data_IF_550958938934
#
_entry.id   IF_550958938934
#
_cell.length_a   1.000
_cell.length_b   1.000
_cell.length_c   1.000
_cell.angle_alpha   90.00
_cell.angle_beta   90.00
_cell.angle_gamma   90.00
#
_symmetry.space_group_name_H-M   'P 1'
#
loop_
_entity.id
_entity.type
_entity.pdbx_description
1 polymer ?
#
# COMPACT_ATOMS: atom_id res chain seq x y z
N UNK A 1 11.26 23.69 1.07
CA UNK A 1 10.17 22.93 -0.21
C UNK A 1 8.87 22.69 0.64
N UNK A 2 7.52 22.83 0.52
CA UNK A 2 6.68 22.06 0.49
C UNK A 2 6.23 20.22 0.90
N UNK A 3 5.97 19.76 1.51
CA UNK A 3 5.57 18.74 0.90
C UNK A 3 4.48 17.76 0.41
N UNK A 4 4.48 17.62 -0.68
CA UNK A 4 3.39 16.97 -1.30
C UNK A 4 2.90 15.51 -1.36
N UNK A 5 1.56 15.22 -1.56
CA UNK A 5 1.25 14.49 -2.02
C UNK A 5 0.11 14.05 -2.74
N UNK A 6 0.57 13.18 -3.68
CA UNK A 6 -0.38 12.91 -4.85
C UNK A 6 -1.49 11.42 -4.51
N UNK A 7 -1.76 11.86 -4.30
CA UNK A 7 -3.20 10.70 -3.77
C UNK A 7 -4.22 9.80 -5.15
N UNK A 8 -3.72 8.59 -5.25
CA UNK A 8 -4.46 8.07 -6.21
C UNK A 8 -5.57 7.17 -5.81
N UNK A 9 -6.70 7.45 -5.73
CA UNK A 9 -7.83 6.25 -5.07
C UNK A 9 -8.66 5.68 -6.65
N UNK A 10 -8.48 4.83 -6.47
CA UNK A 10 -8.98 4.10 -7.03
C UNK A 10 -10.80 3.54 -6.99
N UNK A 11 -11.01 4.11 -6.08
CA UNK A 11 -12.72 4.87 -5.61
C UNK A 11 -13.21 5.81 -6.57
N UNK A 12 -14.64 6.28 -7.43
CA UNK A 12 -14.78 7.21 -7.33
C UNK A 12 -14.70 8.79 -6.72
N UNK A 13 -14.40 8.28 -5.36
CA UNK A 13 -14.53 9.67 -4.37
C UNK A 13 -13.41 9.23 -3.50
N UNK A 14 -12.08 9.78 -3.45
CA UNK A 14 -10.89 9.94 -2.98
C UNK A 14 -11.37 9.86 -1.18
N UNK A 15 -10.58 8.91 -0.14
CA UNK A 15 -11.03 8.76 0.81
C UNK A 15 -10.34 9.69 1.50
N UNK A 16 -11.61 10.74 2.21
CA UNK A 16 -11.34 11.36 3.20
C UNK A 16 -10.61 11.39 4.51
N UNK A 17 -10.23 10.07 4.81
CA UNK A 17 -9.74 9.26 6.30
C UNK A 17 -8.18 9.23 5.60
N UNK A 18 -7.70 9.31 4.21
CA UNK A 18 -6.76 8.99 3.94
C UNK A 18 -6.01 10.07 3.61
N UNK A 19 -7.29 11.50 3.10
CA UNK A 19 -6.18 12.68 3.31
C UNK A 19 -6.14 13.67 4.48
N UNK A 20 -7.00 13.20 5.48
CA UNK A 20 -6.54 13.53 7.08
C UNK A 20 -5.55 13.18 7.30
N UNK A 21 -5.23 11.60 7.52
CA UNK A 21 -4.02 10.99 7.57
C UNK A 21 -2.97 11.41 7.28
N UNK A 22 -3.09 11.88 5.70
CA UNK A 22 -1.80 12.79 5.40
C UNK A 22 -1.67 13.93 5.70
N UNK A 23 -2.28 14.58 6.31
CA UNK A 23 -2.32 16.28 6.76
C UNK A 23 -1.33 15.77 7.80
N UNK A 24 -2.12 14.96 8.89
CA UNK A 24 -1.68 14.92 9.89
C UNK A 24 -0.33 14.08 10.19
N UNK A 25 0.07 13.61 9.04
CA UNK A 25 1.54 12.82 9.10
C UNK A 25 3.00 13.39 8.24
N UNK A 26 2.13 14.83 7.96
CA UNK A 26 2.71 16.09 7.85
C UNK A 26 2.98 16.84 5.81
N UNK A 27 2.02 16.49 5.72
CA UNK A 27 1.97 16.65 4.06
C UNK A 27 1.75 18.19 4.37
N UNK A 28 2.00 18.73 3.28
CA UNK A 28 1.76 20.46 3.70
C UNK A 28 0.62 20.84 2.36
N UNK A 29 0.64 19.74 1.34
CA UNK A 29 -0.18 19.54 0.35
C UNK A 29 -0.88 18.34 -0.37
N UNK A 30 -1.65 18.30 -0.32
CA UNK A 30 -2.93 16.53 -0.88
C UNK A 30 -3.07 17.26 -2.05
N UNK A 31 -2.75 16.35 -3.06
CA UNK A 31 -3.27 16.32 -4.57
C UNK A 31 -4.71 15.22 -4.89
N UNK A 32 -6.13 15.39 -4.72
CA UNK A 32 -6.17 13.58 -4.31
C UNK A 32 -6.99 13.75 -5.47
N UNK A 33 -7.18 12.58 -6.60
CA UNK A 33 -8.00 11.82 -7.53
C UNK A 33 -8.13 10.59 -7.41
N UNK A 34 -9.49 10.68 -7.56
CA UNK A 34 -10.42 9.80 -7.86
C UNK A 34 -10.81 9.03 -8.85
N UNK A 35 -11.63 7.56 -8.89
CA UNK A 35 -11.87 6.86 -9.69
C UNK A 35 -10.00 6.82 -11.17
N UNK A 36 -9.13 6.69 -10.27
CA UNK A 36 -8.06 6.36 -11.20
C UNK A 36 -7.95 5.49 -11.54
N UNK A 37 -7.32 4.60 -12.69
CA UNK A 37 -7.48 3.83 -13.68
C UNK A 37 -5.80 3.89 -14.14
N UNK A 38 -5.12 2.61 -14.41
CA UNK A 38 -4.18 2.91 -15.22
C UNK A 38 -3.59 3.68 -16.29
N UNK A 39 -4.54 3.85 -17.24
CA UNK A 39 -4.26 4.88 -18.43
C UNK A 39 -3.83 6.38 -18.26
N UNK A 40 -4.73 6.52 -16.80
CA UNK A 40 -4.33 8.07 -15.95
C UNK A 40 -3.27 8.09 -15.42
N UNK A 41 -2.57 6.95 -15.27
CA UNK A 41 -1.55 6.90 -13.86
C UNK A 41 -0.41 8.03 -14.74
N UNK A 42 0.06 7.71 -15.70
CA UNK A 42 1.73 8.04 -16.51
C UNK A 42 1.45 9.68 -16.37
N UNK A 43 0.55 10.13 -16.80
CA UNK A 43 0.24 11.81 -16.75
C UNK A 43 0.72 12.24 -15.24
N UNK A 44 -0.18 11.96 -14.42
CA UNK A 44 -0.03 12.14 -13.01
C UNK A 44 1.19 12.28 -12.32
N UNK A 45 1.67 10.73 -12.92
CA UNK A 45 3.10 11.11 -11.87
C UNK A 45 4.23 12.00 -12.50
N UNK A 46 3.93 12.12 -13.85
CA UNK A 46 4.98 13.17 -14.95
C UNK A 46 4.80 14.54 -14.23
N UNK A 47 3.79 14.26 -13.99
CA UNK A 47 2.74 15.85 -13.54
C UNK A 47 4.35 15.85 -12.20
N UNK A 48 4.31 15.19 -11.17
CA UNK A 48 4.87 15.21 -10.17
C UNK A 48 6.27 15.35 -10.20
N UNK A 49 7.33 14.60 -11.16
CA UNK A 49 8.43 14.31 -11.15
C UNK A 49 9.19 14.85 -12.26
N UNK A 50 8.32 15.73 -12.99
CA UNK A 50 8.35 17.14 -13.81
C UNK A 50 8.92 17.94 -13.42
N UNK A 51 8.18 18.60 -12.52
CA UNK A 51 7.78 19.57 -11.92
C UNK A 51 8.80 20.19 -10.57
N UNK A 52 9.72 18.91 -10.32
CA UNK A 52 10.54 19.16 -9.48
C UNK A 52 12.20 18.33 -9.74
N UNK A 53 13.09 19.02 -9.70
CA UNK A 53 14.32 18.49 -9.70
C UNK A 53 14.67 17.52 -8.96
N UNK A 54 15.93 16.59 -9.44
CA UNK A 54 16.06 15.51 -8.84
C UNK A 54 16.39 15.65 -7.47
N UNK A 55 16.50 16.36 -6.79
CA UNK A 55 17.05 17.18 -5.02
C UNK A 55 15.69 17.20 -4.58
N UNK A 56 14.88 17.55 -5.03
CA UNK A 56 13.62 17.78 -4.54
C UNK A 56 12.19 16.66 -4.59
N UNK A 57 12.30 16.11 -5.19
CA UNK A 57 11.40 14.87 -5.35
C UNK A 57 11.32 13.91 -3.96
N UNK A 58 12.42 14.30 -3.04
CA UNK A 58 12.71 14.00 -2.05
C UNK A 58 11.31 14.33 -1.07
N UNK A 59 10.79 15.42 -1.05
CA UNK A 59 9.53 16.51 -0.78
C UNK A 59 8.40 15.93 -1.14
N UNK A 60 8.62 15.07 -1.95
CA UNK A 60 6.90 14.27 -2.83
C UNK A 60 6.56 13.03 -2.79
N UNK A 61 5.58 12.79 -2.71
CA UNK A 61 5.55 11.26 -2.02
C UNK A 61 4.01 10.81 -3.35
N UNK A 62 3.79 9.80 -3.58
CA UNK A 62 2.69 9.13 -3.98
C UNK A 62 1.38 8.19 -3.27
N UNK A 63 0.92 8.54 -2.84
CA UNK A 63 0.00 7.20 -2.03
C UNK A 63 -0.90 6.72 -3.15
N UNK A 64 -1.09 5.38 -3.39
CA UNK A 64 -2.04 4.55 -4.45
C UNK A 64 -3.13 3.92 -2.77
N UNK A 65 -4.04 4.14 -3.03
CA UNK A 65 -5.67 3.58 -2.25
C UNK A 65 -6.94 3.41 -2.76
N UNK A 66 -7.92 3.57 -2.36
CA UNK A 66 -9.40 2.58 -3.01
C UNK A 66 -9.29 1.70 -2.62
N UNK A 67 -10.82 1.18 -2.29
CA UNK A 67 -11.49 -0.03 -1.48
C UNK A 67 -11.40 -1.74 -2.62
N UNK A 68 -10.84 -1.47 -3.70
CA UNK A 68 -10.16 -2.50 -4.94
C UNK A 68 -8.83 -3.00 -4.86
N UNK A 69 -8.38 -3.73 -3.88
CA UNK A 69 -7.24 -4.00 -4.01
C UNK A 69 -6.24 -4.02 -5.64
N UNK A 70 -6.95 -4.95 -6.35
CA UNK A 70 -6.79 -5.64 -7.81
C UNK A 70 -6.40 -4.07 -8.31
N UNK A 71 -7.24 -3.56 -8.41
CA UNK A 71 -7.72 -2.27 -8.99
C UNK A 71 -6.02 -1.50 -8.56
N UNK A 72 -6.29 -1.41 -7.45
CA UNK A 72 -4.58 -0.60 -6.74
C UNK A 72 -3.46 -1.30 -6.77
N UNK A 73 -3.28 -2.49 -7.19
CA UNK A 73 -2.07 -3.08 -7.56
C UNK A 73 -1.75 -3.07 -8.69
N UNK A 74 -2.69 -3.02 -9.76
CA UNK A 74 -2.64 -2.14 -11.48
C UNK A 74 -2.27 -0.93 -11.44
N UNK A 75 -2.71 0.03 -10.63
CA UNK A 75 -2.07 1.39 -10.56
C UNK A 75 -0.82 1.62 -9.81
N UNK A 76 -0.49 0.69 -8.69
CA UNK A 76 0.87 0.91 -8.21
C UNK A 76 1.60 0.59 -9.27
N UNK A 77 1.50 -0.40 -10.20
CA UNK A 77 2.46 -0.88 -11.46
C UNK A 77 2.38 -0.24 -12.30
N UNK A 78 1.42 0.40 -12.68
CA UNK A 78 1.64 2.23 -13.66
C UNK A 78 2.60 2.73 -13.20
N UNK A 79 2.40 3.72 -11.69
CA UNK A 79 3.27 4.35 -11.12
C UNK A 79 4.55 3.90 -11.39
N UNK A 80 4.74 2.52 -11.11
CA UNK A 80 6.32 2.38 -11.42
C UNK A 80 7.18 2.11 -12.73
N UNK A 81 6.20 1.99 -13.80
CA UNK A 81 6.37 2.40 -14.74
C UNK A 81 6.59 3.57 -15.51
N UNK A 82 5.94 4.75 -14.74
CA UNK A 82 5.43 5.95 -15.12
C UNK A 82 7.00 6.59 -15.15
N UNK A 83 7.80 5.78 -13.73
CA UNK A 83 9.10 6.73 -13.55
C UNK A 83 10.23 6.55 -14.30
N UNK A 84 10.79 7.26 -14.40
CA UNK A 84 12.20 7.87 -15.68
C UNK A 84 13.70 8.00 -14.74
N UNK A 85 14.40 6.66 -14.98
CA UNK A 85 15.34 6.70 -13.85
C UNK A 85 15.69 7.22 -13.04
N UNK A 86 16.24 8.15 -12.75
CA UNK A 86 16.67 8.90 -11.09
C UNK A 86 15.27 9.56 -10.73
N UNK A 87 14.24 9.96 -11.66
CA UNK A 87 13.42 10.74 -11.53
C UNK A 87 12.23 9.74 -10.85
N UNK A 88 12.55 9.69 -9.55
CA UNK A 88 11.38 8.68 -8.79
C UNK A 88 10.75 9.63 -7.71
N UNK A 89 9.59 9.25 -7.42
CA UNK A 89 9.15 9.90 -5.56
C UNK A 89 8.79 8.47 -4.80
N UNK A 90 8.51 8.63 -3.58
CA UNK A 90 8.61 7.79 -2.91
C UNK A 90 6.76 7.19 -3.25
N UNK A 91 6.59 5.72 -2.98
CA UNK A 91 5.58 5.06 -3.29
C UNK A 91 4.82 4.87 -2.12
N UNK A 92 3.76 4.89 -1.66
CA UNK A 92 3.34 4.04 -0.39
C UNK A 92 1.60 3.44 -1.06
N UNK A 93 1.51 2.22 -1.20
CA UNK A 93 0.32 1.39 -1.72
C UNK A 93 -0.61 0.81 -0.31
N UNK A 94 -1.70 1.54 -0.07
CA UNK A 94 -2.42 0.72 1.07
C UNK A 94 -3.87 0.78 0.89
N UNK A 95 -4.04 0.01 -0.37
CA UNK A 95 -5.75 0.20 -0.17
C UNK A 95 -6.61 -0.50 0.82
N UNK A 96 -7.67 0.20 0.90
CA UNK A 96 -8.46 -0.38 2.10
C UNK A 96 -7.79 -0.78 3.31
N UNK A 97 -6.37 -0.05 3.59
CA UNK A 97 -5.89 0.04 4.50
C UNK A 97 -4.98 -1.42 4.96
N UNK A 98 -5.14 -2.42 3.93
CA UNK A 98 -4.87 -3.87 3.85
C UNK A 98 -3.26 -3.94 4.27
N UNK A 99 -2.47 -3.93 3.42
CA UNK A 99 -0.73 -3.76 4.16
C UNK A 99 -0.42 -3.11 5.25
N UNK A 100 -1.20 -1.95 5.48
CA UNK A 100 -0.66 -1.43 7.17
C UNK A 100 -1.09 -2.24 8.14
N UNK A 101 -2.69 -2.69 8.18
CA UNK A 101 -2.92 -3.47 9.10
C UNK A 101 -2.53 -5.02 9.34
N UNK A 102 -1.92 -4.89 8.13
CA UNK A 102 -1.16 -6.88 8.02
C UNK A 102 -0.14 -6.32 8.75
N UNK A 103 0.62 -5.94 8.15
CA UNK A 103 1.84 -5.27 8.91
C UNK A 103 1.82 -5.48 10.36
N UNK A 104 0.90 -4.54 10.88
CA UNK A 104 0.81 -4.10 12.18
C UNK A 104 0.09 -5.62 13.37
N UNK A 105 -0.15 -6.23 12.42
CA UNK A 105 -1.69 -7.20 13.35
C UNK A 105 -0.04 -8.31 13.14
N UNK A 106 1.31 -8.40 12.02
CA UNK A 106 1.86 -9.65 12.36
C UNK A 106 3.22 -9.44 12.84
N UNK A 107 3.62 -7.87 12.77
CA UNK A 107 4.67 -7.33 13.78
C UNK A 107 4.01 -7.85 15.46
N UNK A 108 3.16 -7.05 15.64
CA UNK A 108 2.65 -7.46 17.11
C UNK A 108 2.37 -8.81 17.40
N UNK A 109 1.95 -9.95 16.93
CA UNK A 109 1.60 -11.42 17.22
C UNK A 109 3.17 -11.95 16.92
N UNK A 110 3.74 -11.57 16.04
CA UNK A 110 5.53 -11.85 16.47
C UNK A 110 6.13 -11.47 17.69
N UNK A 111 6.14 -10.34 18.21
CA UNK A 111 6.44 -9.80 18.96
C UNK A 111 6.31 -10.63 20.45
N UNK A 112 4.90 -10.78 20.46
CA UNK A 112 4.36 -11.62 21.54
C UNK A 112 4.59 -13.27 21.54
N UNK A 113 4.76 -13.78 20.94
CA UNK A 113 5.29 -15.21 20.13
C UNK A 113 7.21 -15.28 20.50
N UNK A 114 7.72 -14.14 20.15
CA UNK A 114 9.19 -14.25 20.63
C UNK A 114 9.83 -12.72 21.29
N UNK A 115 10.58 -12.60 21.83
CA UNK A 115 10.80 -11.22 22.25
C UNK A 115 11.46 -10.89 20.69
N UNK A 116 12.99 -11.93 20.56
CA UNK A 116 13.22 -11.15 19.22
C UNK A 116 12.18 -11.28 17.94
N UNK A 117 11.23 -11.84 17.66
CA UNK A 117 9.82 -11.60 17.40
C UNK A 117 10.08 -12.66 15.60
N UNK A 118 11.16 -14.04 16.35
CA UNK A 118 11.18 -15.04 15.50
C UNK A 118 10.18 -16.16 15.77
N UNK A 119 9.70 -16.25 14.23
CA UNK A 119 8.45 -17.68 14.02
C UNK A 119 8.80 -18.72 12.98
N UNK A 120 9.72 -18.72 13.05
CA UNK A 120 10.43 -19.51 11.92
C UNK A 120 9.95 -20.91 12.09
N UNK A 121 9.14 -21.93 11.59
CA UNK A 121 8.99 -23.26 11.96
C UNK A 121 7.53 -23.32 13.36
N UNK A 122 7.22 -22.13 13.32
CA UNK A 122 5.72 -22.03 14.25
C UNK A 122 4.83 -22.48 13.21
N UNK A 123 3.22 -22.82 13.39
CA UNK A 123 2.43 -23.18 13.22
C UNK A 123 1.30 -21.92 13.15
N UNK A 124 0.83 -20.97 12.21
CA UNK A 124 -0.29 -20.55 12.48
C UNK A 124 -1.32 -20.55 11.15
N UNK A 125 -2.38 -20.06 11.98
CA UNK A 125 -3.62 -19.90 11.06
C UNK A 125 -4.26 -18.75 10.78
N UNK A 126 -4.35 -18.38 9.91
CA UNK A 126 -5.49 -16.82 8.98
C UNK A 126 -6.76 -17.11 9.42
N UNK A 127 -7.43 -16.95 9.62
CA UNK A 127 -9.12 -16.84 9.36
C UNK A 127 -9.16 -15.66 8.76
N UNK A 128 -10.20 -16.10 7.82
CA UNK A 128 -10.88 -14.85 6.45
C UNK A 128 -9.63 -14.90 5.86
N UNK A 129 -8.66 -15.78 5.46
CA UNK A 129 -7.50 -15.36 4.84
C UNK A 129 -7.86 -15.40 3.39
N UNK A 130 -8.54 -15.13 2.76
CA UNK A 130 -8.91 -15.07 1.17
C UNK A 130 -9.30 -13.45 1.43
N UNK A 131 -9.60 -12.74 2.79
CA UNK A 131 -10.17 -11.38 2.35
C UNK A 131 -8.69 -10.66 2.25
N UNK A 132 -8.63 -9.07 2.46
CA UNK A 132 -7.96 -8.56 2.38
C UNK A 132 -6.44 -8.06 3.20
N UNK A 133 -6.72 -8.16 4.33
CA UNK A 133 -5.77 -8.08 5.24
C UNK A 133 -5.63 -9.28 5.47
N UNK A 134 -6.36 -10.37 5.61
CA UNK A 134 -6.04 -12.01 5.51
C UNK A 134 -4.87 -12.45 4.52
N UNK A 135 -5.11 -12.39 3.66
CA UNK A 135 -4.45 -12.81 2.72
C UNK A 135 -2.81 -12.01 2.59
N UNK A 136 -2.55 -10.85 2.82
CA UNK A 136 -1.02 -10.17 3.14
C UNK A 136 -0.79 -10.49 4.49
N UNK A 137 -1.51 -10.94 5.76
CA UNK A 137 -0.79 -11.44 6.51
C UNK A 137 -0.48 -12.34 6.62
N UNK A 138 -1.11 -13.76 6.01
CA UNK A 138 -0.84 -15.06 5.48
C UNK A 138 0.43 -15.10 4.84
N UNK A 139 1.02 -14.19 3.93
CA UNK A 139 2.15 -13.77 3.07
C UNK A 139 3.00 -13.26 3.92
N UNK A 140 2.94 -12.78 4.69
CA UNK A 140 3.56 -12.07 5.76
C UNK A 140 4.73 -13.15 6.70
N UNK A 141 3.26 -13.88 7.56
CA UNK A 141 3.44 -15.20 8.33
C UNK A 141 5.01 -16.27 7.85
N UNK A 142 4.15 -16.28 6.12
CA UNK A 142 5.12 -17.54 5.79
C UNK A 142 6.24 -16.91 5.04
N UNK A 143 6.71 -15.35 4.83
CA UNK A 143 7.90 -15.26 4.65
C UNK A 143 8.39 -14.96 6.21
N UNK A 144 8.23 -14.87 6.82
CA UNK A 144 9.02 -14.92 8.31
C UNK A 144 9.17 -16.58 8.71
N UNK A 145 8.84 -17.10 7.90
CA UNK A 145 9.34 -18.65 7.59
C UNK A 145 7.96 -19.26 8.72
N UNK A 146 7.41 -19.18 9.24
CA UNK A 146 5.68 -19.60 9.51
C UNK A 146 5.04 -21.10 8.73
N UNK A 147 4.53 -21.93 9.06
CA UNK A 147 3.94 -22.79 8.16
C UNK A 147 2.67 -22.44 8.55
N UNK A 148 1.87 -21.82 7.57
CA UNK A 148 0.66 -20.79 7.52
C UNK A 148 -0.31 -21.77 7.29
N UNK A 149 -1.54 -21.94 7.54
CA UNK A 149 -3.03 -22.15 7.40
C UNK A 149 -3.74 -21.37 6.92
N UNK A 150 -4.80 -21.07 5.96
CA UNK A 150 -5.79 -19.95 5.51
C UNK A 150 -7.24 -20.56 5.80
N UNK A 151 -7.67 -20.16 6.10
CA UNK A 151 -9.47 -20.65 6.31
C UNK A 151 -10.20 -19.50 5.34
N UNK A 152 -10.86 -20.01 4.78
CA UNK A 152 -12.00 -19.22 3.70
C UNK A 152 -13.20 -19.65 4.10
N UNK A 153 -14.35 -19.01 3.54
CA UNK A 153 -15.75 -19.08 3.84
C UNK A 153 -15.98 -19.67 2.38
N UNK A 154 -15.42 -19.49 1.69
CA UNK A 154 -15.58 -20.11 -0.33
C UNK A 154 -14.17 -20.73 -0.72
N UNK A 155 -14.41 -22.00 -0.73
CA UNK A 155 -13.63 -22.65 -1.81
C UNK A 155 -13.81 -22.45 -3.37
N UNK A 156 -13.45 -21.31 -3.77
CA UNK A 156 -13.27 -21.33 -5.21
C UNK A 156 -12.16 -22.49 -5.75
N UNK A 157 -12.50 -23.39 -6.09
CA UNK A 157 -11.51 -24.58 -7.08
C UNK A 157 -11.43 -24.15 -8.20
N UNK A 158 -10.64 -23.16 -8.61
CA UNK A 158 -10.35 -22.89 -10.52
C UNK A 158 -9.10 -23.70 -10.26
#
# INVERSE_FOLDING_TARGET
>A
MRTLLLHLDTSPRPSVFDRIVAYDGGADAVMSYGGVVEGDVRDLVHGVIFTRGPKDLHSSAIFVGGADIVAGEKVLAAVRQAFMGPLRASVLFDSNGSNTTAVAAVSKLRHAVSPEGDIRGRRAVVTAGSGPVGLRAAGLLARAGAAVTVTTRRMSVK
#
